data_IF_047320082011
#
_entry.id   IF_047320082011
#
_cell.length_a   1.000
_cell.length_b   1.000
_cell.length_c   1.000
_cell.angle_alpha   90.00
_cell.angle_beta   90.00
_cell.angle_gamma   90.00
#
_symmetry.space_group_name_H-M   'P 1'
#
loop_
_entity.id
_entity.type
_entity.pdbx_description
1 polymer ?
#
# COMPACT_ATOMS: atom_id res chain seq x y z
N UNK A 1 26.92 -3.01 20.33
CA UNK A 1 27.68 -4.18 20.25
C UNK A 1 26.93 -5.10 19.01
N UNK A 2 27.48 -6.00 17.90
CA UNK A 2 27.30 -6.23 16.88
C UNK A 2 25.94 -7.58 17.36
N UNK A 3 26.43 -7.96 18.48
CA UNK A 3 25.33 -9.58 18.52
C UNK A 3 24.29 -9.00 19.54
N UNK A 4 24.18 -8.16 19.63
CA UNK A 4 22.81 -7.07 20.04
C UNK A 4 21.58 -6.98 19.40
N UNK A 5 22.20 -6.22 18.38
CA UNK A 5 21.71 -5.68 17.02
C UNK A 5 21.35 -7.08 16.56
N UNK A 6 22.14 -7.85 16.60
CA UNK A 6 21.46 -9.21 15.62
C UNK A 6 20.72 -10.00 16.23
N UNK A 7 20.76 -10.08 17.55
CA UNK A 7 19.45 -10.96 18.29
C UNK A 7 18.28 -9.97 18.26
N UNK A 8 17.94 -8.73 18.06
CA UNK A 8 17.25 -8.17 18.04
C UNK A 8 16.38 -8.37 16.35
N UNK A 9 17.21 -8.28 15.46
CA UNK A 9 16.79 -8.29 14.27
C UNK A 9 16.29 -9.93 14.01
N UNK A 10 17.06 -11.12 14.99
CA UNK A 10 16.24 -12.41 14.80
C UNK A 10 14.80 -12.46 15.39
N UNK A 11 14.66 -11.52 16.45
CA UNK A 11 13.02 -11.66 16.80
C UNK A 11 12.22 -11.11 15.96
N UNK A 12 12.35 -10.06 15.06
CA UNK A 12 12.19 -9.12 14.20
C UNK A 12 11.55 -10.01 12.69
N UNK A 13 12.91 -10.62 12.58
CA UNK A 13 12.75 -11.30 11.22
C UNK A 13 11.61 -12.57 11.34
N UNK A 14 11.79 -13.34 12.02
CA UNK A 14 10.88 -14.86 12.83
C UNK A 14 9.13 -13.99 13.06
N UNK A 15 8.70 -12.36 13.81
CA UNK A 15 7.65 -12.46 13.42
C UNK A 15 6.89 -11.65 12.01
N UNK A 16 8.21 -11.13 11.31
CA UNK A 16 7.46 -10.38 10.60
C UNK A 16 7.32 -11.25 8.92
N UNK A 17 8.28 -12.42 9.06
CA UNK A 17 7.69 -13.66 8.40
C UNK A 17 6.54 -14.57 8.62
N UNK A 18 6.55 -14.99 10.05
CA UNK A 18 5.15 -15.57 10.50
C UNK A 18 3.95 -15.31 10.49
N UNK A 19 4.27 -13.67 10.61
CA UNK A 19 2.82 -12.73 11.05
C UNK A 19 2.80 -11.52 9.37
N UNK A 20 3.40 -11.82 8.37
CA UNK A 20 3.24 -10.72 7.26
C UNK A 20 1.61 -9.96 7.01
N UNK A 21 0.85 -11.17 6.91
CA UNK A 21 -0.48 -10.79 6.58
C UNK A 21 -1.38 -10.13 7.54
N UNK A 22 -0.60 -10.48 9.07
CA UNK A 22 -1.13 -9.05 10.15
C UNK A 22 -0.81 -8.45 10.40
N UNK A 23 0.40 -8.01 10.14
CA UNK A 23 1.04 -7.26 9.41
C UNK A 23 0.66 -6.32 8.71
N UNK A 24 0.33 -6.31 7.91
CA UNK A 24 -0.45 -5.81 6.47
C UNK A 24 -1.56 -5.49 6.89
N UNK A 25 -2.16 -6.16 7.32
CA UNK A 25 -3.74 -6.01 7.74
C UNK A 25 -3.81 -4.98 8.85
N UNK A 26 -2.92 -4.79 10.44
CA UNK A 26 -2.48 -3.75 11.21
C UNK A 26 -2.65 -2.48 10.49
N UNK A 27 -1.99 -2.18 9.41
CA UNK A 27 -1.95 -1.08 8.24
C UNK A 27 -3.18 -1.22 7.63
N UNK A 28 -4.07 -1.39 7.77
CA UNK A 28 -5.49 -1.71 6.63
C UNK A 28 -6.79 -0.52 6.56
N UNK A 29 -6.38 0.44 5.77
CA UNK A 29 -7.67 0.94 5.98
C UNK A 29 -7.97 1.32 4.05
N UNK A 30 -9.29 2.00 4.39
CA UNK A 30 -9.69 1.87 2.78
C UNK A 30 -8.68 3.39 1.68
N UNK A 31 -8.21 4.17 2.49
CA UNK A 31 -7.71 5.26 1.88
C UNK A 31 -5.69 4.42 1.46
N UNK A 32 -5.79 3.49 2.35
CA UNK A 32 -4.05 2.77 2.40
C UNK A 32 -3.85 2.15 1.58
N UNK A 33 -5.57 1.33 0.81
CA UNK A 33 -5.23 1.05 -0.36
C UNK A 33 -5.20 1.54 -1.79
N UNK A 34 -5.24 2.45 -1.70
CA UNK A 34 -4.85 3.87 -3.10
C UNK A 34 -3.01 4.08 -2.75
N UNK A 35 -2.47 4.01 -1.63
CA UNK A 35 -1.09 4.31 -1.50
C UNK A 35 -0.06 3.21 -1.79
N UNK A 36 -0.89 2.01 -1.21
CA UNK A 36 0.38 1.17 -0.70
C UNK A 36 0.56 0.17 -2.47
N UNK A 37 1.89 0.60 -2.72
CA UNK A 37 2.12 -0.14 -3.80
C UNK A 37 1.67 0.66 -5.18
N UNK A 38 1.50 1.77 -4.76
CA UNK A 38 1.85 3.24 -5.60
C UNK A 38 2.78 4.34 -5.31
N UNK A 39 2.43 5.05 -6.19
CA UNK A 39 3.88 5.97 -5.91
C UNK A 39 4.45 6.94 -4.32
N UNK A 40 5.63 6.74 -3.90
CA UNK A 40 6.04 6.89 -2.41
C UNK A 40 6.10 5.99 -1.36
N UNK A 41 4.84 4.86 -1.81
CA UNK A 41 4.48 3.94 -0.32
C UNK A 41 5.10 2.80 -0.82
N UNK A 42 5.24 2.42 0.42
CA UNK A 42 5.94 1.03 0.72
C UNK A 42 4.63 -0.26 -0.22
N UNK A 43 5.27 -1.27 -0.81
CA UNK A 43 4.59 -1.82 -1.36
C UNK A 43 3.88 -2.73 -0.56
N UNK A 44 2.59 -3.26 -0.78
CA UNK A 44 1.75 -4.39 -0.04
C UNK A 44 2.47 -5.69 0.20
N UNK A 45 3.50 -5.49 -0.38
CA UNK A 45 4.38 -7.45 0.54
C UNK A 45 5.23 -6.87 1.59
N UNK A 46 4.93 -7.25 2.72
CA UNK A 46 6.06 -7.11 4.06
C UNK A 46 7.15 -8.25 3.85
N UNK A 47 7.91 -7.15 3.83
CA UNK A 47 9.36 -7.58 3.99
C UNK A 47 10.56 -6.33 4.68
N UNK A 48 11.67 -7.44 5.10
CA UNK A 48 12.40 -6.14 6.16
C UNK A 48 13.49 -5.83 5.57
N UNK A 49 14.05 -4.73 5.37
CA UNK A 49 15.17 -4.32 5.05
C UNK A 49 16.17 -4.08 6.32
N UNK A 50 17.68 -4.86 6.21
CA UNK A 50 18.53 -4.79 7.23
C UNK A 50 19.48 -3.57 6.81
N UNK A 51 20.18 -3.83 5.18
CA UNK A 51 21.31 -3.09 5.01
C UNK A 51 22.37 -3.67 5.00
N UNK A 52 22.94 -3.63 3.84
CA UNK A 52 24.76 -4.17 3.54
C UNK A 52 25.38 -4.51 4.59
N UNK A 53 25.70 -3.58 5.94
CA UNK A 53 26.16 -4.01 6.77
C UNK A 53 25.94 -4.91 7.92
N UNK A 54 24.65 -4.95 7.97
CA UNK A 54 23.86 -6.27 9.44
C UNK A 54 23.46 -7.66 8.47
N UNK A 55 23.38 -7.45 7.29
CA UNK A 55 23.03 -8.41 6.16
C UNK A 55 24.73 -9.21 6.34
N UNK A 56 25.56 -8.74 5.91
CA UNK A 56 27.01 -8.99 6.11
C UNK A 56 27.34 -10.14 7.40
N UNK A 57 26.92 -9.29 8.24
CA UNK A 57 27.00 -10.24 9.38
C UNK A 57 26.43 -11.23 9.59
N UNK A 58 24.74 -11.24 9.46
CA UNK A 58 23.52 -12.15 9.24
C UNK A 58 24.49 -13.41 7.80
N UNK A 59 24.77 -13.03 6.82
CA UNK A 59 25.35 -13.91 6.15
C UNK A 59 26.95 -14.70 6.46
N UNK A 60 27.54 -14.23 6.93
CA UNK A 60 28.49 -14.82 7.78
C UNK A 60 28.06 -15.80 8.85
N UNK A 61 27.48 -15.59 9.65
CA UNK A 61 26.45 -16.38 10.81
C UNK A 61 25.75 -17.79 9.85
N UNK A 62 25.00 -17.84 8.67
CA UNK A 62 24.27 -18.42 7.87
C UNK A 62 25.49 -19.23 7.89
N UNK A 63 26.28 -18.52 6.99
CA UNK A 63 27.16 -19.71 6.10
C UNK A 63 28.40 -20.71 6.79
N UNK A 64 29.07 -19.38 7.27
CA UNK A 64 30.35 -19.73 8.27
C UNK A 64 30.20 -20.44 10.05
N UNK A 65 29.18 -20.22 10.57
CA UNK A 65 28.50 -20.26 11.71
C UNK A 65 28.63 -19.46 12.93
N UNK A 66 29.65 -18.10 12.65
CA UNK A 66 30.61 -17.00 13.54
C UNK A 66 30.69 -15.67 12.51
N UNK A 67 30.61 -14.58 12.67
CA UNK A 67 30.26 -13.21 12.33
C UNK A 67 32.03 -13.16 12.76
N UNK A 68 33.12 -13.06 11.98
CA UNK A 68 34.59 -12.60 12.41
C UNK A 68 35.23 -11.23 11.93
N UNK A 69 33.59 -10.57 10.91
CA UNK A 69 33.98 -8.68 10.55
C UNK A 69 32.94 -8.19 10.40
N UNK A 70 33.46 -7.05 9.84
CA UNK A 70 31.76 -6.14 9.60
C UNK A 70 32.20 -4.99 8.56
N UNK A 71 31.51 -5.27 7.15
CA UNK A 71 31.80 -4.00 6.25
C UNK A 71 31.71 -2.96 7.07
N UNK A 72 33.11 -1.88 7.04
CA UNK A 72 33.60 -1.25 7.49
C UNK A 72 32.71 0.15 6.66
N UNK A 73 32.03 1.00 6.74
CA UNK A 73 31.11 2.28 6.43
C UNK A 73 32.28 2.44 5.08
N UNK A 74 31.63 2.17 3.45
CA UNK A 74 32.76 2.75 2.41
C UNK A 74 32.56 4.48 2.74
N UNK A 75 33.79 4.84 2.28
CA UNK A 75 33.81 6.46 2.24
C UNK A 75 33.43 6.57 0.69
N UNK A 76 32.30 7.80 0.37
CA UNK A 76 31.92 8.26 -0.99
C UNK A 76 32.78 9.61 -1.38
N UNK A 77 33.84 8.90 -2.28
CA UNK A 77 34.75 9.69 -3.08
C UNK A 77 34.30 10.65 -4.16
N UNK A 78 34.07 11.52 -4.03
CA UNK A 78 33.29 12.95 -5.09
C UNK A 78 34.34 13.09 -6.21
N UNK A 79 35.41 12.86 -5.94
CA UNK A 79 36.31 12.91 -7.41
C UNK A 79 36.74 14.52 -7.02
N UNK A 80 36.10 15.48 -6.05
CA UNK A 80 36.29 16.56 -6.16
C UNK A 80 37.85 16.27 -5.23
N UNK A 81 39.24 17.13 -5.43
CA UNK A 81 39.90 17.54 -4.26
C UNK A 81 40.07 18.07 -3.28
N UNK A 82 38.56 18.97 -3.03
CA UNK A 82 38.32 19.92 -2.14
C UNK A 82 37.44 19.81 -0.93
N UNK A 83 36.44 18.65 -1.43
CA UNK A 83 35.61 18.25 -0.62
C UNK A 83 36.47 16.88 0.28
N UNK A 84 35.95 17.16 1.39
CA UNK A 84 36.26 15.54 2.66
C UNK A 84 35.44 14.68 1.80
N UNK A 85 36.62 13.49 2.51
CA UNK A 85 35.65 12.14 2.16
C UNK A 85 34.69 11.64 3.13
N UNK A 86 33.04 11.78 2.44
CA UNK A 86 31.76 11.49 3.16
C UNK A 86 31.83 10.31 3.77
N UNK A 87 31.20 9.77 4.57
CA UNK A 87 31.09 8.43 4.96
C UNK A 87 29.45 7.74 4.38
N UNK A 88 29.38 6.93 3.51
CA UNK A 88 28.39 6.11 2.79
C UNK A 88 27.28 6.16 4.34
N UNK A 89 26.07 6.62 3.65
CA UNK A 89 24.94 6.29 4.84
C UNK A 89 24.47 4.68 5.03
N UNK A 90 24.68 4.09 6.02
CA UNK A 90 23.92 2.41 5.42
C UNK A 90 22.77 2.29 6.13
N UNK A 91 21.99 3.58 6.58
CA UNK A 91 20.62 2.97 6.94
C UNK A 91 19.75 3.49 5.49
N UNK A 92 18.80 2.64 5.71
CA UNK A 92 17.47 3.43 4.61
C UNK A 92 17.19 4.40 4.55
N UNK A 93 17.14 5.32 3.59
CA UNK A 93 16.20 6.40 3.65
C UNK A 93 15.32 6.61 2.79
N UNK A 94 15.27 5.71 2.07
CA UNK A 94 14.63 5.07 0.78
C UNK A 94 12.95 4.37 1.75
N UNK A 95 11.97 5.54 1.26
CA UNK A 95 10.71 4.66 1.85
C UNK A 95 10.53 3.30 0.96
N UNK A 96 11.25 2.16 0.60
CA UNK A 96 10.72 1.58 -0.29
C UNK A 96 10.35 0.04 0.21
N UNK A 97 11.35 0.04 1.63
CA UNK A 97 10.41 -0.90 3.32
C UNK A 97 9.91 -0.84 3.69
N UNK A 98 8.58 -1.79 3.90
CA UNK A 98 7.81 -1.66 4.99
C UNK A 98 7.81 -1.82 6.33
N UNK A 99 9.43 -2.32 6.51
CA UNK A 99 9.86 -2.44 7.48
C UNK A 99 11.23 -2.66 7.92
N UNK A 100 12.08 -1.49 8.19
CA UNK A 100 13.18 -0.89 8.10
C UNK A 100 14.08 -0.76 9.54
N UNK A 101 15.24 -1.34 9.32
CA UNK A 101 16.66 -0.81 10.47
C UNK A 101 17.25 0.44 10.00
N UNK A 102 16.89 0.99 10.54
CA UNK A 102 17.37 2.42 10.67
C UNK A 102 18.73 2.98 11.08
N UNK A 103 19.67 1.40 11.61
CA UNK A 103 21.14 1.52 12.39
C UNK A 103 20.96 1.73 13.70
N UNK A 104 19.52 1.84 14.45
CA UNK A 104 19.81 1.87 15.94
C UNK A 104 18.25 1.39 16.26
N UNK A 105 17.30 1.12 15.28
CA UNK A 105 15.33 0.88 15.33
C UNK A 105 15.00 0.45 14.45
N UNK A 106 13.95 -0.51 14.68
CA UNK A 106 13.66 -0.62 13.13
C UNK A 106 12.21 0.14 12.95
N UNK A 107 11.59 0.44 12.31
CA UNK A 107 10.57 0.89 11.84
C UNK A 107 9.83 0.37 11.27
N UNK A 108 8.44 0.21 11.61
CA UNK A 108 7.29 -0.29 10.55
C UNK A 108 6.23 0.76 10.10
N UNK A 109 6.41 1.28 8.06
CA UNK A 109 6.26 2.69 7.47
C UNK A 109 4.92 2.15 6.54
N UNK A 110 3.95 1.62 7.50
CA UNK A 110 2.66 1.47 6.65
C UNK A 110 1.70 1.96 6.91
N UNK A 111 1.30 2.46 8.09
CA UNK A 111 0.22 3.26 9.06
C UNK A 111 0.12 5.01 7.53
N UNK A 112 -1.06 4.75 7.42
CA UNK A 112 -1.74 5.94 6.58
C UNK A 112 -1.31 7.16 7.62
N UNK A 113 -1.36 8.14 7.41
CA UNK A 113 -0.88 8.98 7.65
C UNK A 113 -2.44 10.08 8.98
N UNK A 114 -3.69 9.60 8.22
CA UNK A 114 -4.67 9.67 8.40
C UNK A 114 -4.98 8.44 9.85
N UNK A 115 -4.12 7.35 9.80
CA UNK A 115 -4.79 6.14 10.67
C UNK A 115 -4.25 6.32 12.09
N UNK A 116 -5.15 5.17 12.57
CA UNK A 116 -4.60 5.73 14.21
C UNK A 116 -3.59 4.46 13.94
N UNK A 117 -2.26 4.72 14.90
CA UNK A 117 -1.17 3.63 14.93
C UNK A 117 -1.68 2.67 16.28
N UNK A 118 -2.64 2.36 16.81
CA UNK A 118 -2.81 1.44 17.75
C UNK A 118 -3.12 0.27 17.35
N UNK A 119 -3.81 -0.29 16.34
CA UNK A 119 -3.70 -1.39 15.78
C UNK A 119 -2.35 -2.09 15.13
N UNK A 120 -1.45 -1.43 15.06
CA UNK A 120 -0.41 -1.64 14.22
C UNK A 120 0.87 -2.18 15.80
N UNK A 121 0.36 -1.21 16.93
CA UNK A 121 0.95 -1.36 17.83
C UNK A 121 0.46 -2.23 18.57
N UNK A 122 -0.53 -2.52 18.88
CA UNK A 122 -0.92 -3.94 19.51
C UNK A 122 -0.29 -5.04 18.53
N UNK A 123 -0.54 -5.18 17.40
CA UNK A 123 -0.16 -6.40 16.49
C UNK A 123 1.21 -6.49 16.69
N UNK A 124 2.35 -5.30 16.91
CA UNK A 124 3.60 -5.73 16.51
C UNK A 124 4.18 -5.90 18.33
N UNK A 125 3.40 -5.65 19.06
CA UNK A 125 3.77 -5.81 20.39
C UNK A 125 3.19 -7.36 20.81
N UNK A 126 2.32 -7.76 20.28
CA UNK A 126 1.54 -8.86 20.57
C UNK A 126 2.70 -10.42 19.78
N UNK A 127 3.00 -9.87 18.53
CA UNK A 127 3.85 -10.84 18.20
C UNK A 127 4.84 -10.94 18.62
N UNK A 128 5.47 -9.80 18.15
CA UNK A 128 6.94 -9.73 19.49
C UNK A 128 6.96 -10.46 20.95
N UNK A 129 5.65 -10.65 21.60
CA UNK A 129 5.77 -11.34 22.49
C UNK A 129 5.75 -12.90 22.85
N UNK A 130 5.14 -13.42 21.40
CA UNK A 130 4.97 -14.20 21.21
C UNK A 130 6.52 -15.07 20.60
N UNK A 131 7.06 -14.12 19.75
CA UNK A 131 8.37 -14.46 19.42
C UNK A 131 9.62 -14.85 20.67
N UNK A 132 9.83 -13.80 21.65
CA UNK A 132 9.75 -13.65 22.92
C UNK A 132 9.40 -15.41 23.33
N UNK A 133 8.68 -15.32 23.93
CA UNK A 133 8.08 -16.62 24.65
C UNK A 133 8.39 -17.68 23.80
N UNK A 134 8.21 -18.03 22.66
CA UNK A 134 8.42 -19.39 21.57
C UNK A 134 10.15 -19.35 22.16
N UNK A 135 11.04 -18.23 21.74
CA UNK A 135 12.37 -18.65 22.36
C UNK A 135 12.63 -18.82 23.59
N UNK A 136 12.41 -18.18 24.31
CA UNK A 136 12.05 -19.01 25.76
C UNK A 136 12.31 -19.82 25.66
N UNK A 137 11.18 -20.74 25.43
CA UNK A 137 10.56 -21.85 25.46
C UNK A 137 11.92 -23.20 25.07
N UNK A 138 12.50 -22.51 24.11
CA UNK A 138 13.30 -22.83 23.59
C UNK A 138 14.81 -23.61 24.04
N UNK A 139 14.79 -22.27 24.79
CA UNK A 139 16.04 -21.88 25.55
C UNK A 139 16.18 -22.70 26.91
N UNK A 140 14.79 -22.75 27.60
CA UNK A 140 14.49 -23.37 29.10
C UNK A 140 15.14 -24.46 29.43
N UNK A 141 15.96 -24.68 29.94
CA UNK A 141 16.63 -25.86 30.69
C UNK A 141 18.06 -25.80 29.41
N UNK A 142 18.27 -25.26 29.05
CA UNK A 142 19.60 -25.58 28.27
C UNK A 142 21.29 -25.36 29.45
N UNK A 143 21.86 -25.94 29.26
CA UNK A 143 23.36 -26.02 30.30
C UNK A 143 24.01 -25.37 29.80
N UNK A 144 24.61 -24.46 28.61
CA UNK A 144 24.95 -23.51 28.05
C UNK A 144 24.60 -22.39 26.99
N UNK A 145 23.66 -21.61 28.01
CA UNK A 145 22.66 -20.82 27.36
C UNK A 145 23.71 -19.85 26.29
N UNK A 146 24.67 -19.41 26.47
CA UNK A 146 25.95 -19.05 25.79
C UNK A 146 25.44 -19.58 24.13
N UNK A 147 26.22 -21.18 23.94
CA UNK A 147 25.83 -21.31 22.78
C UNK A 147 24.47 -21.86 22.32
N UNK A 148 23.88 -22.12 23.44
CA UNK A 148 22.04 -22.38 22.75
C UNK A 148 21.35 -21.09 22.16
N UNK A 149 21.90 -19.55 22.84
CA UNK A 149 21.44 -18.37 22.19
C UNK A 149 22.43 -18.13 20.81
N UNK A 150 23.25 -18.14 20.28
CA UNK A 150 24.22 -18.21 19.56
C UNK A 150 23.63 -19.48 18.44
N UNK A 151 23.06 -20.87 18.65
CA UNK A 151 23.00 -21.84 17.90
C UNK A 151 21.22 -20.80 17.34
N UNK A 152 20.61 -20.75 18.14
CA UNK A 152 19.15 -20.20 17.92
C UNK A 152 18.75 -19.03 16.85
N UNK A 153 19.87 -17.70 17.22
CA UNK A 153 20.56 -16.70 16.39
C UNK A 153 20.66 -17.04 15.26
N UNK A 154 21.15 -18.54 14.75
CA UNK A 154 21.89 -19.27 13.81
C UNK A 154 20.25 -19.64 12.92
N UNK A 155 19.97 -20.66 13.09
CA UNK A 155 18.43 -21.26 13.41
C UNK A 155 17.01 -19.94 12.67
N UNK A 156 17.74 -19.02 13.76
CA UNK A 156 15.97 -17.99 13.36
C UNK A 156 16.54 -17.22 11.50
N UNK A 157 17.98 -16.81 11.74
CA UNK A 157 18.20 -16.50 10.58
C UNK A 157 18.39 -17.14 9.48
N UNK A 158 18.28 -18.43 9.44
CA UNK A 158 18.37 -19.70 8.04
C UNK A 158 16.98 -19.92 8.13
N UNK A 159 15.92 -19.73 8.76
CA UNK A 159 14.49 -20.39 8.37
C UNK A 159 13.88 -18.94 8.30
N UNK A 160 14.62 -17.87 8.74
CA UNK A 160 13.16 -16.34 8.05
C UNK A 160 14.59 -15.31 7.06
N UNK A 161 15.06 -16.31 6.31
CA UNK A 161 16.07 -14.83 5.50
C UNK A 161 14.94 -14.49 4.28
N UNK A 162 14.09 -15.45 3.95
CA UNK A 162 13.38 -15.09 2.53
C UNK A 162 12.45 -13.71 2.82
N UNK A 163 12.64 -13.17 4.27
CA UNK A 163 11.72 -12.15 4.42
C UNK A 163 12.35 -10.31 4.31
N UNK A 164 13.92 -10.71 4.02
CA UNK A 164 15.45 -9.84 4.23
C UNK A 164 15.03 -9.74 2.65
N UNK A 165 15.19 -8.17 1.94
CA UNK A 165 15.34 -7.28 1.27
C UNK A 165 15.73 -6.33 1.50
N UNK A 166 16.94 -5.75 0.04
CA UNK A 166 17.56 -4.95 0.47
C UNK A 166 17.79 -3.76 -1.05
N UNK A 167 16.72 -4.24 -1.80
CA UNK A 167 16.69 -3.75 -3.02
C UNK A 167 15.79 -2.68 -3.45
N UNK A 168 15.40 -2.26 -4.35
CA UNK A 168 13.83 -1.43 -4.41
C UNK A 168 12.46 -2.50 -4.31
N UNK A 169 12.05 -2.23 -3.67
CA UNK A 169 10.79 -2.30 -3.35
C UNK A 169 9.91 -2.28 -4.52
N UNK A 170 9.51 -0.80 -4.80
CA UNK A 170 8.60 -0.70 -6.04
C UNK A 170 9.24 -1.21 -7.79
N UNK A 171 10.09 -1.94 -7.60
CA UNK A 171 9.82 -2.84 -8.91
C UNK A 171 9.40 -3.88 -8.94
N UNK A 172 9.06 -4.56 -10.20
CA UNK A 172 7.86 -5.95 -10.34
C UNK A 172 9.24 -7.23 -10.51
N UNK A 173 10.14 -7.11 -10.40
CA UNK A 173 11.21 -8.04 -10.11
C UNK A 173 10.77 -8.40 -8.71
N UNK A 174 11.12 -7.54 -8.01
CA UNK A 174 10.92 -7.59 -6.45
C UNK A 174 9.25 -8.25 -6.15
N UNK A 175 8.82 -8.27 -7.17
CA UNK A 175 7.04 -8.81 -6.97
C UNK A 175 7.10 -10.24 -7.15
N UNK A 176 7.38 -10.52 -8.31
CA UNK A 176 8.27 -11.67 -8.87
C UNK A 176 8.86 -12.56 -7.94
N UNK A 177 10.18 -11.87 -7.39
CA UNK A 177 11.17 -12.36 -6.52
C UNK A 177 10.07 -12.61 -5.06
N UNK A 178 9.33 -12.01 -4.80
CA UNK A 178 8.56 -12.23 -3.00
C UNK A 178 7.66 -13.62 -3.75
N UNK A 179 6.90 -13.53 -4.67
CA UNK A 179 6.28 -14.48 -5.04
C UNK A 179 6.96 -15.93 -5.05
N UNK A 180 8.23 -15.84 -5.90
CA UNK A 180 9.21 -17.04 -5.38
C UNK A 180 9.30 -17.54 -4.12
N UNK A 181 9.30 -16.43 -3.19
CA UNK A 181 10.10 -16.80 -2.11
C UNK A 181 8.70 -16.74 -1.04
N UNK A 182 7.26 -17.55 -1.77
CA UNK A 182 5.83 -17.53 -0.86
C UNK A 182 5.61 -16.46 -0.13
N UNK A 183 5.86 -15.39 -0.09
CA UNK A 183 6.37 -13.78 0.32
C UNK A 183 4.54 -13.28 0.04
N UNK A 184 3.49 -12.99 0.88
CA UNK A 184 2.01 -12.89 0.71
C UNK A 184 1.91 -11.45 0.19
N UNK A 185 1.64 -10.95 -0.94
CA UNK A 185 1.40 -9.43 -1.68
C UNK A 185 -0.68 -9.36 -1.29
N UNK A 186 -0.64 -8.81 -0.06
CA UNK A 186 -2.24 -8.47 0.00
C UNK A 186 -2.49 -7.55 -0.43
N UNK A 187 -2.68 -6.79 -1.39
CA UNK A 187 -3.42 -5.63 -2.00
C UNK A 187 -4.46 -4.64 -1.60
N UNK A 188 -5.14 -5.46 -0.86
CA UNK A 188 -6.72 -4.37 -0.79
C UNK A 188 -6.98 -4.94 0.86
N UNK A 189 -7.49 -3.83 1.85
CA UNK A 189 -7.61 -3.83 3.08
C UNK A 189 -9.15 -5.19 3.10
N UNK A 190 -9.78 -5.37 1.79
CA UNK A 190 -10.81 -6.72 2.01
C UNK A 190 -9.65 -8.02 2.28
N UNK A 191 -8.84 -8.10 1.65
CA UNK A 191 -8.21 -9.12 1.93
C UNK A 191 -7.67 -9.38 2.80
N UNK A 192 -7.46 -8.35 3.94
CA UNK A 192 -6.28 -8.36 4.67
C UNK A 192 -6.91 -8.64 6.05
N UNK A 193 -8.33 -8.04 6.03
CA UNK A 193 -8.72 -8.53 7.31
C UNK A 193 -9.16 -9.89 7.43
N UNK A 194 -9.60 -11.06 6.66
CA UNK A 194 -9.43 -11.96 6.58
C UNK A 194 -8.50 -12.82 7.72
N UNK A 195 -6.98 -12.27 7.89
CA UNK A 195 -5.94 -11.99 8.80
C UNK A 195 -5.99 -12.81 10.82
N UNK A 196 -7.40 -11.32 10.88
CA UNK A 196 -7.46 -11.01 12.01
C UNK A 196 -8.22 -12.50 12.86
N UNK A 197 -8.87 -12.82 11.86
CA UNK A 197 -9.96 -14.41 12.25
C UNK A 197 -9.53 -15.94 11.71
N UNK A 198 -8.12 -15.59 11.47
CA UNK A 198 -7.19 -17.10 11.38
C UNK A 198 -7.12 -17.90 12.69
N UNK A 199 -7.38 -19.23 12.63
CA UNK A 199 -6.79 -19.86 13.97
C UNK A 199 -6.08 -19.43 14.84
N UNK A 200 -4.63 -19.50 14.05
CA UNK A 200 -3.51 -18.83 14.57
C UNK A 200 -3.40 -17.62 15.33
N UNK A 201 -4.54 -16.74 14.43
CA UNK A 201 -3.96 -15.14 15.56
C UNK A 201 -5.52 -15.02 16.16
N UNK A 202 -5.94 -15.76 16.40
CA UNK A 202 -6.99 -16.21 17.42
C UNK A 202 -6.29 -16.96 18.86
N UNK A 203 -5.80 -17.64 18.33
CA UNK A 203 -4.81 -18.48 19.09
C UNK A 203 -4.36 -17.67 20.00
N UNK A 204 -2.94 -16.94 19.39
CA UNK A 204 -2.19 -15.81 19.76
C UNK A 204 -2.65 -15.04 20.77
N UNK A 205 -3.41 -14.04 20.02
CA UNK A 205 -4.34 -12.92 20.87
C UNK A 205 -5.00 -13.53 22.28
N UNK A 206 -5.67 -14.88 22.65
CA UNK A 206 -5.90 -15.49 23.54
C UNK A 206 -5.33 -15.70 24.35
N UNK A 207 -3.94 -16.74 23.94
CA UNK A 207 -2.96 -17.11 24.68
C UNK A 207 -2.51 -15.80 25.39
N UNK A 208 -2.28 -14.98 24.78
CA UNK A 208 -1.56 -13.32 25.75
C UNK A 208 -2.81 -12.38 26.33
N UNK A 209 -4.05 -12.77 26.27
CA UNK A 209 -5.21 -12.13 26.99
C UNK A 209 -5.32 -10.46 26.54
N UNK A 210 -4.71 -10.47 25.24
CA UNK A 210 -5.17 -9.20 24.03
C UNK A 210 -6.49 -9.16 23.56
N UNK A 211 -7.08 -9.80 22.87
CA UNK A 211 -8.07 -10.03 22.29
C UNK A 211 -8.69 -11.53 22.44
N UNK A 212 -10.45 -12.00 22.49
CA UNK A 212 -11.15 -12.64 22.70
C UNK A 212 -11.42 -13.32 21.09
N UNK A 213 -11.56 -14.16 20.71
CA UNK A 213 -12.37 -14.75 19.12
C UNK A 213 -13.29 -13.61 18.71
N UNK A 214 -14.55 -13.55 19.84
CA UNK A 214 -15.38 -12.80 19.30
C UNK A 214 -15.09 -11.31 19.23
N UNK A 215 -14.37 -10.79 20.24
CA UNK A 215 -13.47 -9.30 19.99
C UNK A 215 -12.98 -9.00 18.33
N UNK A 216 -11.85 -10.42 17.96
CA UNK A 216 -11.89 -10.00 16.53
C UNK A 216 -12.70 -10.45 15.44
N UNK A 217 -13.40 -10.97 15.63
CA UNK A 217 -14.74 -11.59 14.99
C UNK A 217 -15.51 -9.99 14.79
N UNK A 218 -15.89 -9.99 15.52
CA UNK A 218 -16.52 -8.26 15.93
C UNK A 218 -15.91 -7.01 15.00
N UNK A 219 -14.31 -7.15 15.14
CA UNK A 219 -13.50 -6.12 14.48
C UNK A 219 -13.47 -6.71 13.34
N UNK A 220 -13.12 -7.65 12.95
CA UNK A 220 -13.51 -8.02 11.08
C UNK A 220 -14.58 -7.15 10.48
N UNK A 221 -15.57 -7.66 11.10
CA UNK A 221 -16.56 -7.44 10.69
C UNK A 221 -17.33 -5.86 10.80
N UNK A 222 -16.28 -4.95 11.63
CA UNK A 222 -16.88 -3.71 11.40
C UNK A 222 -15.88 -3.04 10.44
N UNK A 223 -14.46 -3.67 10.05
CA UNK A 223 -13.72 -3.58 8.97
C UNK A 223 -13.96 -3.39 7.68
N UNK A 224 -15.12 -4.70 7.20
CA UNK A 224 -15.64 -5.07 6.28
C UNK A 224 -17.15 -3.92 6.08
N UNK A 225 -17.42 -3.52 7.06
CA UNK A 225 -18.90 -2.04 7.08
C UNK A 225 -17.72 -1.37 6.90
N UNK A 226 -16.84 -0.91 7.50
CA UNK A 226 -16.64 0.56 7.34
C UNK A 226 -16.00 1.02 5.40
N UNK A 227 -15.11 -0.03 5.32
CA UNK A 227 -14.60 -0.64 3.75
C UNK A 227 -16.28 0.38 2.78
N UNK A 228 -17.17 -0.93 3.07
CA UNK A 228 -18.32 -0.93 2.47
C UNK A 228 -18.76 0.63 2.19
N UNK A 229 -19.14 1.12 3.57
CA UNK A 229 -19.45 2.53 3.61
C UNK A 229 -18.82 3.39 2.91
N UNK A 230 -17.18 3.47 2.62
CA UNK A 230 -16.32 4.54 2.28
C UNK A 230 -16.30 4.16 0.48
N UNK A 231 -15.96 3.12 0.15
CA UNK A 231 -16.73 3.31 -1.09
C UNK A 231 -17.54 3.46 -2.17
N UNK A 232 -19.16 3.11 -1.02
CA UNK A 232 -20.22 3.64 -1.27
C UNK A 232 -20.47 5.14 -1.39
N UNK A 233 -19.81 5.44 -0.24
CA UNK A 233 -20.28 7.41 -0.31
C UNK A 233 -19.22 7.84 -1.67
N UNK A 234 -18.00 7.50 -1.66
CA UNK A 234 -17.40 7.87 -3.26
C UNK A 234 -17.88 7.47 -3.78
N UNK A 235 -18.52 6.17 -4.53
CA UNK A 235 -19.38 6.13 -5.51
C UNK A 235 -20.06 7.15 -5.81
N UNK A 236 -21.56 7.31 -4.93
CA UNK A 236 -22.38 7.70 -5.11
C UNK A 236 -21.83 9.25 -5.10
N UNK A 237 -20.77 9.68 -4.62
CA UNK A 237 -20.33 10.99 -5.09
C UNK A 237 -19.89 11.69 -6.15
N UNK A 238 -19.43 10.40 -6.85
CA UNK A 238 -19.10 10.18 -8.22
C UNK A 238 -20.68 10.28 -9.19
N UNK A 239 -21.00 9.43 -8.85
CA UNK A 239 -22.61 9.68 -9.42
C UNK A 239 -22.98 11.33 -9.49
N UNK A 240 -23.37 12.02 -8.71
CA UNK A 240 -23.64 13.22 -8.16
C UNK A 240 -22.61 14.57 -8.79
N UNK A 241 -21.65 14.06 -9.12
CA UNK A 241 -20.46 15.13 -9.52
C UNK A 241 -20.77 15.07 -11.13
N UNK A 242 -20.58 13.56 -11.71
CA UNK A 242 -20.95 13.39 -12.98
C UNK A 242 -22.44 14.11 -13.61
N UNK A 243 -23.29 13.77 -12.56
CA UNK A 243 -24.63 14.01 -12.98
C UNK A 243 -25.15 15.45 -13.03
N UNK A 244 -24.66 16.26 -11.95
CA UNK A 244 -24.93 17.46 -12.16
C UNK A 244 -24.17 18.76 -12.57
N UNK A 245 -22.82 18.14 -12.36
CA UNK A 245 -21.70 19.16 -12.94
C UNK A 245 -20.76 18.84 -13.70
N UNK A 246 -20.43 17.91 -14.41
CA UNK A 246 -19.36 17.37 -15.37
C UNK A 246 -20.16 16.99 -16.59
N UNK A 247 -21.35 16.29 -16.19
CA UNK A 247 -22.05 16.20 -17.90
C UNK A 247 -22.98 17.50 -18.11
N UNK A 248 -23.65 18.13 -17.25
CA UNK A 248 -24.01 19.86 -17.81
C UNK A 248 -23.14 20.64 -18.50
N UNK A 249 -21.70 20.68 -17.61
CA UNK A 249 -20.99 21.45 -18.34
C UNK A 249 -20.34 21.18 -19.81
N UNK A 250 -20.10 19.33 -20.33
CA UNK A 250 -20.07 19.12 -21.21
C UNK A 250 -20.83 19.43 -22.34
N UNK A 251 -22.28 19.18 -22.14
CA UNK A 251 -23.10 19.83 -22.93
C UNK A 251 -23.45 21.44 -22.91
N UNK A 252 -23.10 22.10 -21.95
CA UNK A 252 -22.49 23.53 -22.44
C UNK A 252 -21.51 23.64 -23.65
N UNK A 253 -20.39 22.78 -23.35
CA UNK A 253 -19.39 23.24 -24.35
C UNK A 253 -19.36 22.93 -25.52
N UNK A 254 -20.18 21.42 -25.58
CA UNK A 254 -20.52 20.67 -26.93
C UNK A 254 -22.09 21.60 -27.78
N UNK A 255 -22.98 22.73 -26.96
CA UNK A 255 -22.95 23.61 -27.82
C UNK A 255 -22.50 24.51 -28.09
N UNK A 256 -21.29 25.32 -27.89
CA UNK A 256 -20.68 26.06 -28.34
C UNK A 256 -20.04 25.94 -29.08
N UNK A 257 -19.02 24.39 -29.18
CA UNK A 257 -18.99 23.94 -30.55
C UNK A 257 -19.70 23.62 -31.71
N UNK A 258 -20.87 23.26 -31.59
CA UNK A 258 -22.13 22.96 -32.99
C UNK A 258 -22.34 24.07 -33.50
N UNK A 259 -22.37 25.18 -32.50
CA UNK A 259 -22.60 26.63 -32.70
C UNK A 259 -21.51 27.51 -33.72
N UNK A 260 -20.20 27.27 -33.00
CA UNK A 260 -18.59 27.48 -34.02
C UNK A 260 -19.04 26.87 -35.13
N UNK A 261 -19.12 25.33 -35.44
CA UNK A 261 -19.01 24.50 -36.30
C UNK A 261 -20.22 25.18 -37.33
N UNK A 262 -21.70 25.57 -37.40
CA UNK A 262 -22.46 26.60 -38.06
C UNK A 262 -21.53 27.67 -38.74
N UNK A 263 -21.70 28.73 -37.46
CA UNK A 263 -20.81 29.95 -38.03
C UNK A 263 -19.50 29.94 -38.89
N UNK A 264 -18.46 28.67 -38.08
CA UNK A 264 -17.12 28.63 -39.59
C UNK A 264 -17.72 28.77 -40.95
N UNK A 265 -18.66 27.17 -41.36
CA UNK A 265 -19.18 27.11 -42.14
C UNK A 265 -20.48 28.37 -42.72
N UNK A 266 -20.87 29.07 -42.26
CA UNK A 266 -21.32 29.86 -43.02
C UNK A 266 -20.57 30.83 -43.33
N UNK A 267 -19.22 31.56 -43.13
CA UNK A 267 -18.77 32.38 -42.98
C UNK A 267 -17.93 31.93 -44.36
N UNK A 268 -18.20 30.49 -45.13
CA UNK A 268 -17.39 29.71 -45.86
C UNK A 268 -15.98 29.42 -46.13
N UNK A 269 -15.57 29.23 -44.21
CA UNK A 269 -14.59 28.97 -43.85
C UNK A 269 -14.44 27.29 -43.61
N UNK A 270 -13.34 26.56 -43.40
CA UNK A 270 -13.31 25.05 -43.12
C UNK A 270 -13.63 24.88 -41.64
N UNK A 271 -14.54 24.57 -41.06
CA UNK A 271 -14.89 23.66 -39.78
C UNK A 271 -14.35 22.49 -39.13
N UNK A 272 -13.36 21.53 -40.24
CA UNK A 272 -13.51 20.54 -39.91
C UNK A 272 -12.83 20.44 -38.41
N UNK A 273 -11.80 20.91 -37.85
CA UNK A 273 -11.40 20.96 -36.56
C UNK A 273 -12.07 21.22 -35.55
N UNK A 274 -13.16 21.93 -35.07
CA UNK A 274 -14.25 22.03 -34.67
C UNK A 274 -15.24 20.75 -34.62
N UNK A 275 -15.56 20.69 -35.86
CA UNK A 275 -16.70 19.01 -36.05
C UNK A 275 -16.03 17.95 -35.24
N UNK A 276 -14.28 17.87 -35.58
CA UNK A 276 -14.24 16.40 -34.70
C UNK A 276 -13.55 16.65 -33.08
N UNK A 277 -13.38 18.15 -32.89
CA UNK A 277 -13.64 18.17 -31.21
C UNK A 277 -14.95 17.98 -30.76
N UNK A 278 -16.13 18.35 -31.67
CA UNK A 278 -17.60 18.36 -31.12
C UNK A 278 -17.67 16.83 -31.34
N UNK A 279 -17.15 15.88 -31.82
CA UNK A 279 -17.91 14.60 -32.28
C UNK A 279 -17.25 13.36 -30.98
N UNK A 280 -15.79 13.87 -30.81
CA UNK A 280 -15.07 13.24 -29.97
C UNK A 280 -15.49 13.90 -28.48
N UNK A 281 -15.80 15.08 -28.21
CA UNK A 281 -16.60 14.85 -26.78
C UNK A 281 -17.81 14.51 -26.69
N UNK A 282 -18.52 14.55 -27.59
CA UNK A 282 -20.03 13.96 -27.44
C UNK A 282 -19.73 12.45 -27.45
N UNK A 283 -18.69 12.01 -27.82
CA UNK A 283 -18.21 10.16 -27.82
C UNK A 283 -18.05 10.01 -26.34
N UNK A 284 -17.41 11.08 -25.97
CA UNK A 284 -17.08 11.12 -24.18
C UNK A 284 -18.61 11.17 -23.48
N UNK A 285 -19.40 11.72 -23.64
CA UNK A 285 -20.23 12.03 -23.45
C UNK A 285 -21.41 11.26 -23.09
N UNK A 286 -21.70 10.44 -23.95
CA UNK A 286 -22.19 8.73 -24.36
C UNK A 286 -21.56 7.79 -23.22
N UNK A 287 -20.10 8.08 -23.46
CA UNK A 287 -19.74 7.05 -22.25
C UNK A 287 -20.03 7.17 -21.00
N UNK A 288 -19.82 8.68 -20.69
CA UNK A 288 -20.22 8.75 -19.07
C UNK A 288 -21.58 8.70 -18.84
N UNK A 289 -22.22 8.77 -19.82
CA UNK A 289 -23.98 8.65 -18.95
C UNK A 289 -24.51 7.16 -18.73
N UNK A 290 -23.06 6.08 -20.22
CA UNK A 290 -23.68 5.19 -19.86
C UNK A 290 -22.97 4.25 -18.60
N UNK A 291 -21.68 4.91 -18.35
CA UNK A 291 -21.22 4.68 -16.90
C UNK A 291 -21.34 4.69 -16.12
N UNK A 292 -22.02 5.82 -15.45
CA UNK A 292 -23.14 6.52 -14.58
C UNK A 292 -23.83 5.55 -14.16
N UNK A 293 -24.59 5.39 -14.74
CA UNK A 293 -25.63 4.67 -15.15
C UNK A 293 -25.48 3.40 -14.55
N UNK A 294 -24.56 2.34 -15.21
CA UNK A 294 -23.41 1.31 -14.75
C UNK A 294 -23.81 1.33 -13.37
N UNK A 295 -22.15 2.42 -12.66
CA UNK A 295 -22.04 2.93 -11.64
C UNK A 295 -23.13 2.24 -10.86
N UNK A 296 -24.45 3.21 -11.13
CA UNK A 296 -25.80 3.27 -10.30
C UNK A 296 -26.27 1.87 -9.86
N UNK A 297 -26.36 0.86 -10.80
CA UNK A 297 -26.91 -0.15 -10.92
C UNK A 297 -26.28 -0.97 -10.04
N UNK A 298 -24.45 -1.21 -9.91
CA UNK A 298 -23.57 -1.60 -9.29
C UNK A 298 -23.90 -1.61 -8.22
N UNK A 299 -23.98 -0.37 -7.55
CA UNK A 299 -24.14 0.16 -6.26
C UNK A 299 -25.53 -0.28 -5.34
N UNK A 300 -26.41 -0.02 -6.52
CA UNK A 300 -27.89 -0.61 -5.73
C UNK A 300 -28.09 -2.34 -5.77
N UNK A 301 -26.87 -2.95 -6.62
CA UNK A 301 -26.59 -4.24 -6.57
C UNK A 301 -26.65 -4.84 -5.11
N UNK A 302 -24.59 -3.90 -4.90
CA UNK A 302 -24.05 -3.81 -3.37
C UNK A 302 -25.01 -3.85 -2.21
N UNK A 303 -25.95 -3.41 -2.64
CA UNK A 303 -26.67 -3.36 -0.85
C UNK A 303 -27.98 -4.36 -0.59
N UNK A 304 -27.65 -5.47 -1.67
CA UNK A 304 -27.92 -6.72 -1.51
C UNK A 304 -26.95 -8.32 -0.73
N UNK A 305 -26.17 -7.66 -0.53
CA UNK A 305 -24.88 -8.26 0.23
C UNK A 305 -24.59 -7.50 1.33
N UNK A 306 -23.95 -8.75 2.48
CA UNK A 306 -23.77 -7.89 3.66
C UNK A 306 -22.13 -8.63 3.75
N UNK A 307 -21.82 -8.00 5.25
CA UNK A 307 -20.26 -8.58 5.62
C UNK A 307 -18.90 -8.78 4.76
N UNK A 308 -18.54 -9.33 4.92
CA UNK A 308 -16.99 -9.78 3.53
C UNK A 308 -17.89 -9.98 2.32
N UNK A 309 -19.22 -10.15 2.00
CA UNK A 309 -19.39 -10.46 0.51
C UNK A 309 -19.62 -9.17 -0.15
N UNK A 310 -20.38 -8.11 0.56
CA UNK A 310 -20.64 -6.75 0.39
C UNK A 310 -19.58 -6.29 0.18
N UNK A 311 -18.29 -6.48 0.91
CA UNK A 311 -16.94 -5.70 0.66
C UNK A 311 -16.02 -5.81 -0.35
N UNK A 312 -16.28 -7.44 -0.80
CA UNK A 312 -15.46 -8.01 -1.81
C UNK A 312 -16.62 -7.49 -2.90
N UNK A 313 -17.61 -7.37 -2.94
CA UNK A 313 -18.12 -6.94 -4.27
C UNK A 313 -17.94 -5.32 -4.55
N UNK A 314 -17.71 -4.95 -3.29
CA UNK A 314 -17.30 -3.04 -3.43
C UNK A 314 -15.82 -3.27 -4.32
N UNK A 315 -15.07 -3.77 -3.48
CA UNK A 315 -14.26 -3.49 -4.15
C UNK A 315 -13.61 -4.68 -5.77
N UNK A 316 -14.47 -5.27 -5.95
CA UNK A 316 -14.41 -6.47 -7.47
C UNK A 316 -15.05 -5.67 -8.74
N UNK A 317 -16.09 -4.83 -8.00
CA UNK A 317 -17.30 -4.80 -9.13
C UNK A 317 -17.68 -3.20 -9.13
N UNK A 318 -18.01 -3.00 -7.89
CA UNK A 318 -18.31 -1.15 -7.48
C UNK A 318 -17.04 -0.52 -8.11
N UNK A 319 -15.36 -0.44 -7.28
CA UNK A 319 -14.81 0.31 -8.05
C UNK A 319 -14.10 0.00 -9.53
N UNK A 320 -14.34 -1.33 -10.19
CA UNK A 320 -14.34 -1.11 -11.26
C UNK A 320 -14.99 -0.18 -12.03
N UNK A 321 -16.41 -0.51 -12.15
CA UNK A 321 -17.36 0.66 -12.30
C UNK A 321 -17.26 2.17 -12.31
N UNK A 322 -16.52 2.44 -10.92
CA UNK A 322 -15.99 4.04 -10.82
C UNK A 322 -14.56 3.88 -11.63
N UNK A 323 -14.21 3.31 -12.03
CA UNK A 323 -12.50 3.94 -12.76
C UNK A 323 -13.13 3.91 -14.12
N UNK A 324 -14.41 3.04 -14.87
CA UNK A 324 -15.02 3.11 -15.75
C UNK A 324 -15.17 4.10 -16.36
N UNK A 325 -16.32 5.00 -15.15
CA UNK A 325 -16.63 6.21 -15.20
C UNK A 325 -15.70 7.13 -15.14
N UNK A 326 -14.82 7.47 -14.55
CA UNK A 326 -13.85 8.48 -14.52
C UNK A 326 -13.04 8.28 -15.77
N UNK A 327 -12.54 7.10 -16.59
CA UNK A 327 -11.75 7.75 -17.91
C UNK A 327 -12.20 8.11 -19.04
N UNK A 328 -13.49 8.44 -18.91
CA UNK A 328 -14.04 9.39 -20.22
C UNK A 328 -13.85 10.41 -19.42
N UNK A 329 -14.49 11.11 -18.29
CA UNK A 329 -14.13 11.88 -17.26
C UNK A 329 -12.53 12.41 -17.69
N UNK A 330 -11.74 12.15 -17.33
CA UNK A 330 -10.29 12.43 -17.50
C UNK A 330 -9.82 12.98 -19.36
N UNK A 331 -10.72 12.19 -19.65
CA UNK A 331 -10.01 12.35 -21.23
C UNK A 331 -11.12 13.85 -21.68
N UNK A 332 -12.11 13.93 -21.52
CA UNK A 332 -13.04 15.06 -21.67
C UNK A 332 -12.56 16.47 -20.84
N UNK A 333 -11.78 16.29 -19.87
CA UNK A 333 -11.14 17.47 -18.86
C UNK A 333 -10.02 17.57 -20.14
N UNK A 334 -9.25 17.00 -20.53
CA UNK A 334 -7.85 17.47 -21.42
C UNK A 334 -8.43 18.33 -22.69
N UNK A 335 -9.61 18.28 -23.13
CA UNK A 335 -10.17 18.74 -24.30
C UNK A 335 -11.39 19.79 -23.91
N UNK A 336 -11.94 20.23 -22.74
CA UNK A 336 -12.92 20.93 -22.35
C UNK A 336 -12.52 22.60 -21.99
N UNK A 337 -12.43 23.41 -22.98
CA UNK A 337 -12.15 24.34 -22.50
C UNK A 337 -12.62 24.67 -20.49
N UNK A 338 -11.22 25.51 -19.91
CA UNK A 338 -11.71 25.57 -18.69
C UNK A 338 -12.84 26.53 -18.38
N UNK A 339 -13.34 27.71 -18.70
CA UNK A 339 -14.53 28.18 -18.89
C UNK A 339 -15.69 27.36 -18.51
N UNK A 340 -15.74 26.11 -19.12
CA UNK A 340 -16.77 25.02 -18.93
C UNK A 340 -16.56 24.34 -17.90
N UNK A 341 -15.13 23.86 -17.33
CA UNK A 341 -15.33 22.64 -16.68
C UNK A 341 -15.48 23.52 -14.74
N UNK A 342 -15.75 22.30 -14.68
CA UNK A 342 -16.71 22.67 -13.17
C UNK A 342 -15.47 22.74 -12.11
N UNK A 343 -14.49 22.55 -12.33
CA UNK A 343 -13.41 22.27 -10.83
C UNK A 343 -12.18 23.15 -11.52
N UNK A 344 -11.72 24.25 -10.34
CA UNK A 344 -10.63 24.43 -10.27
C UNK A 344 -9.37 24.07 -11.70
N UNK A 345 -8.19 24.25 -12.07
CA UNK A 345 -7.42 23.66 -12.40
C UNK A 345 -6.09 23.75 -11.15
N UNK A 346 -5.10 23.19 -11.52
CA UNK A 346 -3.66 22.83 -10.31
C UNK A 346 -3.36 24.73 -10.99
N UNK A 347 -3.53 25.06 -11.55
CA UNK A 347 -2.91 26.77 -11.76
C UNK A 347 -3.76 27.57 -10.47
N UNK A 348 -4.78 27.31 -10.91
CA UNK A 348 -5.87 28.10 -9.95
C UNK A 348 -5.72 27.96 -8.74
N UNK A 349 -5.13 26.62 -8.38
CA UNK A 349 -5.54 26.05 -7.02
C UNK A 349 -4.39 26.82 -6.30
N UNK A 350 -2.76 27.32 -7.13
CA UNK A 350 -1.52 27.64 -6.30
C UNK A 350 -1.47 28.81 -6.84
N UNK A 351 -2.16 29.08 -7.75
CA UNK A 351 -1.63 31.17 -7.92
C UNK A 351 -3.31 31.93 -7.36
N UNK A 352 -3.93 31.34 -7.04
CA UNK A 352 -5.30 32.21 -6.64
C UNK A 352 -4.83 32.43 -4.72
N UNK A 353 -4.49 33.87 -4.62
CA UNK A 353 -4.36 34.12 -3.52
C UNK A 353 -5.72 35.12 -2.78
#
# INVERSE_FOLDING_TARGET
TPIKSSAASDVYKRQVDKHADLLRESASDVGNDHRLGANEAPPAIISMFLGEQLEDVVMQLIDKGDATSSIQKGKLKTGASTLPDLNKDATDRNRTSPFAFTGNKFEFRMVGSSDSIAPANVVLNTIVAESFKEIADELEGSEDMQMAVHDMIKKLFTDHHRVVFNGNGYSDEWVAEAERRGLPNIKSMVEAVGSLVKPETVKMFEGFGVFTEAELKSRAEIKYEAYSKAINIEAKTMIDMAGKEIIPAIISYTTELANSVLSVKEAGADASVQADILTEVSGYLKEMKAASAKLAETVATAATFEGKAQAEYFRDTVKVAMDELRAPVDKAEMIVDKEFWPFPSYSELLFEV
#
